data_IF_155705713866
#
_entry.id   IF_155705713866
#
_cell.length_a   1.000
_cell.length_b   1.000
_cell.length_c   1.000
_cell.angle_alpha   90.00
_cell.angle_beta   90.00
_cell.angle_gamma   90.00
#
_symmetry.space_group_name_H-M   'P 1'
#
loop_
_entity.id
_entity.type
_entity.pdbx_description
1 polymer ?
#
# COMPACT_ATOMS: atom_id res chain seq x y z
N UNK A 1 -2.32 -11.00 -4.75
CA UNK A 1 -2.69 -12.27 -3.54
C UNK A 1 -1.90 -13.10 -4.70
N UNK A 2 -1.43 -14.00 -4.13
CA UNK A 2 -0.59 -15.05 -4.44
C UNK A 2 -1.33 -16.47 -4.00
N UNK A 3 -1.27 -16.57 -2.61
CA UNK A 3 -1.87 -17.83 -1.88
C UNK A 3 -2.28 -17.87 -0.58
N UNK A 4 -2.79 -18.80 0.20
CA UNK A 4 -2.43 -19.00 1.66
C UNK A 4 -2.42 -20.13 1.86
N UNK A 5 -1.69 -20.57 2.80
CA UNK A 5 -1.80 -21.82 3.69
C UNK A 5 -2.36 -21.72 5.42
N UNK A 6 -2.34 -22.96 5.61
CA UNK A 6 -3.66 -22.79 7.07
C UNK A 6 -3.31 -23.99 7.79
N UNK A 7 -2.04 -24.89 7.28
CA UNK A 7 -2.02 -26.36 7.65
C UNK A 7 -1.25 -26.30 8.83
N UNK A 8 -0.19 -25.40 9.28
CA UNK A 8 0.65 -25.54 10.27
C UNK A 8 0.46 -24.17 10.97
N UNK A 9 1.09 -22.63 9.90
CA UNK A 9 0.67 -21.62 10.62
C UNK A 9 -0.22 -21.25 9.39
N UNK A 10 -0.73 -19.67 9.79
CA UNK A 10 -1.36 -18.77 9.34
C UNK A 10 -0.93 -18.02 8.24
N UNK A 11 -0.43 -18.76 7.12
CA UNK A 11 0.81 -17.73 6.11
C UNK A 11 -0.07 -16.68 4.57
N UNK A 12 -0.32 -15.88 4.24
CA UNK A 12 -0.17 -15.16 3.02
C UNK A 12 0.42 -15.03 2.58
N UNK A 13 0.66 -15.45 1.30
CA UNK A 13 1.51 -15.11 0.21
C UNK A 13 1.47 -13.77 -0.91
N UNK A 14 1.97 -12.73 -0.91
CA UNK A 14 2.08 -11.55 -1.68
C UNK A 14 3.50 -11.39 -2.44
N UNK A 15 3.18 -10.91 -3.37
CA UNK A 15 4.63 -9.66 -4.10
C UNK A 15 5.25 -9.21 -3.27
N UNK A 16 6.10 -9.36 -3.38
CA UNK A 16 7.95 -8.86 -2.95
C UNK A 16 7.73 -7.44 -3.09
N UNK A 17 7.11 -6.27 -1.71
CA UNK A 17 7.59 -4.81 -2.66
C UNK A 17 9.23 -4.31 -1.58
N UNK A 18 10.58 -4.32 -2.73
CA UNK A 18 11.63 -4.46 -2.08
C UNK A 18 11.76 -2.60 -1.90
N UNK A 19 10.92 -1.77 -1.82
CA UNK A 19 10.98 -0.43 -1.70
C UNK A 19 10.50 -0.26 0.33
N UNK A 20 9.43 -1.30 0.61
CA UNK A 20 9.23 -0.70 1.69
C UNK A 20 8.13 -0.22 1.79
N UNK A 21 7.85 0.48 3.25
CA UNK A 21 6.52 1.16 3.31
C UNK A 21 6.68 2.44 2.79
N UNK A 22 5.72 3.17 2.63
CA UNK A 22 5.50 4.57 1.93
C UNK A 22 5.86 5.60 3.30
N UNK A 23 5.26 5.38 4.45
CA UNK A 23 5.80 5.98 5.86
C UNK A 23 7.42 5.77 5.74
N UNK A 24 7.77 4.69 5.90
CA UNK A 24 9.82 4.52 5.84
C UNK A 24 10.49 5.56 4.93
N UNK A 25 9.61 5.41 3.53
CA UNK A 25 10.40 6.51 2.70
C UNK A 25 10.05 7.82 2.85
N UNK A 26 8.59 8.01 2.88
CA UNK A 26 8.70 9.53 3.52
C UNK A 26 9.10 9.92 4.57
N UNK A 27 9.41 8.82 5.68
CA UNK A 27 10.32 9.49 6.69
C UNK A 27 12.02 9.74 6.24
N UNK A 28 12.52 9.15 5.35
CA UNK A 28 13.74 9.14 4.75
C UNK A 28 13.98 10.77 3.82
N UNK A 29 13.06 11.44 3.86
CA UNK A 29 13.17 12.18 2.76
C UNK A 29 13.49 13.82 4.18
N UNK A 30 13.22 13.28 5.06
CA UNK A 30 13.25 14.65 6.13
C UNK A 30 15.04 15.21 6.08
N UNK A 31 15.16 16.79 6.32
CA UNK A 31 13.70 17.67 5.96
C UNK A 31 12.97 17.80 5.05
N UNK A 32 13.74 17.43 3.89
CA UNK A 32 12.65 17.50 2.49
C UNK A 32 11.74 16.87 2.05
N UNK A 33 10.88 17.29 1.21
CA UNK A 33 9.67 16.45 1.14
C UNK A 33 9.60 15.67 -0.43
N UNK A 34 8.76 15.21 -0.61
CA UNK A 34 8.65 14.23 -1.28
C UNK A 34 7.82 15.37 -2.79
N UNK A 35 8.91 15.75 -3.86
CA UNK A 35 8.16 15.95 -5.26
C UNK A 35 6.53 16.07 -5.72
N UNK A 36 6.17 17.27 -6.06
CA UNK A 36 4.47 17.25 -6.19
C UNK A 36 4.43 16.25 -7.18
N UNK A 37 5.03 15.86 -8.12
CA UNK A 37 4.41 15.03 -9.45
C UNK A 37 4.74 13.86 -8.84
N UNK A 38 5.31 13.37 -7.69
CA UNK A 38 5.51 11.81 -7.77
C UNK A 38 4.88 11.66 -5.94
N UNK A 39 4.21 12.58 -5.70
CA UNK A 39 2.99 12.87 -4.63
C UNK A 39 1.62 12.63 -5.90
N UNK A 40 1.70 12.95 -6.13
CA UNK A 40 0.30 13.06 -7.51
C UNK A 40 -0.03 11.79 -7.76
N UNK A 41 1.68 11.41 -8.26
CA UNK A 41 1.31 9.48 -8.77
C UNK A 41 0.92 8.88 -7.55
N UNK A 42 1.51 8.53 -6.68
CA UNK A 42 0.99 8.15 -5.90
C UNK A 42 -0.31 8.25 -5.27
N UNK A 43 -0.33 9.47 -5.25
CA UNK A 43 -1.98 9.32 -4.33
C UNK A 43 -3.45 8.67 -5.54
N UNK A 44 -2.62 9.29 -6.37
CA UNK A 44 -3.72 8.50 -7.48
C UNK A 44 -3.73 7.24 -7.65
N UNK A 45 -2.23 6.61 -7.52
CA UNK A 45 -2.49 4.75 -7.17
C UNK A 45 -3.52 4.45 -6.33
N UNK A 46 -2.92 5.27 -4.83
CA UNK A 46 -4.18 4.72 -4.10
C UNK A 46 -5.41 4.95 -3.78
N UNK A 47 -6.02 6.32 -4.61
CA UNK A 47 -7.32 6.62 -4.80
C UNK A 47 -7.98 5.36 -5.69
N UNK A 48 -7.32 4.95 -6.81
CA UNK A 48 -7.95 3.93 -7.69
C UNK A 48 -8.02 2.69 -6.99
N UNK A 49 -6.92 2.12 -6.03
CA UNK A 49 -7.22 0.72 -5.30
C UNK A 49 -8.36 0.84 -4.52
N UNK A 50 -8.57 2.04 -4.30
CA UNK A 50 -9.77 2.45 -2.83
C UNK A 50 -10.63 2.26 -3.83
N UNK A 51 -10.86 3.13 -4.56
CA UNK A 51 -12.42 2.89 -5.66
C UNK A 51 -12.71 1.32 -6.25
N UNK A 52 -11.57 0.79 -6.66
CA UNK A 52 -11.63 -0.46 -6.90
C UNK A 52 -12.15 -1.76 -5.68
N UNK A 53 -11.69 -1.55 -4.40
CA UNK A 53 -12.36 -1.94 -3.02
C UNK A 53 -13.57 -1.64 -2.56
N UNK A 54 -14.04 -0.18 -3.06
CA UNK A 54 -15.22 0.27 -2.51
C UNK A 54 -16.19 -0.47 -3.56
N UNK A 55 -15.74 -0.18 -4.80
CA UNK A 55 -16.85 -1.01 -6.16
C UNK A 55 -17.34 -2.15 -5.42
N UNK A 56 -15.92 -3.20 -5.15
CA UNK A 56 -16.79 -4.47 -4.27
C UNK A 56 -17.27 -4.54 -3.20
N UNK A 57 -17.56 -3.34 -2.13
CA UNK A 57 -18.02 -3.16 -0.92
C UNK A 57 -17.40 -4.01 0.27
N UNK A 58 -15.86 -3.51 -0.16
CA UNK A 58 -15.06 -3.80 0.69
C UNK A 58 -14.52 -2.38 1.14
N UNK A 59 -13.97 -2.37 2.70
CA UNK A 59 -13.28 -1.51 3.64
C UNK A 59 -12.10 -2.10 3.95
N UNK A 60 -11.56 -1.25 3.69
CA UNK A 60 -9.86 -1.34 3.96
C UNK A 60 -9.65 -1.31 5.05
N UNK A 61 -10.39 -0.37 6.18
CA UNK A 61 -10.12 -0.52 7.84
C UNK A 61 -8.94 0.31 8.34
N UNK A 62 -7.90 0.37 7.27
CA UNK A 62 -6.39 0.52 8.28
C UNK A 62 -5.68 1.29 7.25
N UNK A 63 -6.04 1.98 6.44
CA UNK A 63 -5.52 2.96 5.93
C UNK A 63 -4.86 4.33 6.42
N UNK A 64 -3.58 4.35 6.25
CA UNK A 64 -2.47 4.99 6.52
C UNK A 64 -1.23 5.20 5.20
N UNK A 65 -0.85 6.07 5.49
CA UNK A 65 0.88 6.32 4.93
C UNK A 65 1.48 5.76 6.04
#
# INVERSE_FOLDING_TARGET
>A
FIGACNEANMVIVTELLLGGSLRKYLRSLRPGCLQLRLAISFALDIARAMECLHANGIIHRDLKP
#
